data_IF_739074182146
#
_entry.id   IF_739074182146
#
_cell.length_a   1.000
_cell.length_b   1.000
_cell.length_c   1.000
_cell.angle_alpha   90.00
_cell.angle_beta   90.00
_cell.angle_gamma   90.00
#
_symmetry.space_group_name_H-M   'P 1'
#
loop_
_entity.id
_entity.type
_entity.pdbx_description
1 polymer ?
#
# COMPACT_ATOMS: atom_id res chain seq x y z
N UNK A 1 2.89 -0.68 14.05
CA UNK A 1 2.55 -1.75 15.20
C UNK A 1 1.44 -2.19 13.79
N UNK A 2 1.41 -4.50 14.04
CA UNK A 2 0.68 -5.04 13.86
C UNK A 2 -0.42 -5.63 14.18
N UNK A 3 -1.68 -6.03 13.20
CA UNK A 3 -2.58 -6.56 14.16
C UNK A 3 -2.60 -7.75 13.65
N UNK A 4 -2.26 -8.93 15.05
CA UNK A 4 -2.16 -9.89 15.34
C UNK A 4 -2.95 -10.95 14.88
N UNK A 5 -4.36 -10.79 14.87
CA UNK A 5 -5.74 -11.76 13.82
C UNK A 5 -5.27 -11.56 12.61
N UNK A 6 -5.74 -10.66 11.88
CA UNK A 6 -5.62 -10.09 10.78
C UNK A 6 -4.62 -10.55 9.97
N UNK A 7 -2.81 -10.58 10.63
CA UNK A 7 -2.12 -11.14 9.73
C UNK A 7 -1.61 -12.45 10.16
N UNK A 8 -2.00 -13.17 10.93
CA UNK A 8 -2.43 -14.65 10.88
C UNK A 8 -3.09 -15.36 9.90
N UNK A 9 -4.59 -14.25 9.85
CA UNK A 9 -5.36 -14.83 8.84
C UNK A 9 -4.50 -14.51 7.07
N UNK A 10 -4.06 -13.55 6.68
CA UNK A 10 -3.27 -12.90 5.63
C UNK A 10 -2.29 -13.82 5.06
N UNK A 11 -1.56 -14.55 6.67
CA UNK A 11 -0.49 -15.78 5.73
C UNK A 11 -1.03 -16.99 5.53
N UNK A 12 -2.64 -17.12 5.88
CA UNK A 12 -3.01 -18.41 5.42
C UNK A 12 -3.65 -18.76 4.50
N UNK A 13 -4.53 -18.00 4.99
CA UNK A 13 -5.70 -17.46 3.70
C UNK A 13 -6.07 -16.42 2.69
N UNK A 14 -5.40 -15.88 2.50
CA UNK A 14 -5.55 -14.76 1.58
C UNK A 14 -4.18 -14.66 0.46
N UNK A 15 -4.99 -14.02 -1.04
CA UNK A 15 -3.25 -14.16 -1.39
C UNK A 15 -2.44 -12.81 -0.86
N UNK A 16 -1.25 -12.88 -1.49
CA UNK A 16 -0.31 -12.39 -0.75
C UNK A 16 0.32 -10.83 -1.65
N UNK A 17 -1.04 -10.06 -1.12
CA UNK A 17 -1.16 -9.04 -1.88
C UNK A 17 -1.42 -8.13 -0.84
N UNK A 18 -0.75 -7.39 -0.46
CA UNK A 18 -0.75 -5.94 0.43
C UNK A 18 -0.82 -4.44 -0.30
N UNK A 19 -1.78 -3.62 0.21
CA UNK A 19 -1.99 -2.51 -0.91
C UNK A 19 -1.79 -1.11 0.58
N UNK A 20 -0.48 -0.79 0.52
CA UNK A 20 0.04 0.30 1.28
C UNK A 20 -0.16 1.66 1.27
N UNK A 21 -0.72 2.75 1.99
CA UNK A 21 -0.81 4.15 1.39
C UNK A 21 -0.05 5.08 2.74
N UNK A 22 -0.13 6.33 2.64
CA UNK A 22 0.58 7.30 3.26
C UNK A 22 -0.91 8.88 3.30
N UNK A 23 -1.29 9.04 4.71
CA UNK A 23 -1.82 9.96 4.57
C UNK A 23 -1.92 11.07 5.89
N UNK A 24 -1.74 12.01 5.44
CA UNK A 24 -1.51 13.38 5.93
C UNK A 24 -1.96 13.95 6.61
N UNK A 25 -2.12 14.25 8.25
CA UNK A 25 -2.78 14.82 9.40
C UNK A 25 -3.03 16.10 9.29
N UNK A 26 -4.11 16.84 9.27
CA UNK A 26 -4.68 17.96 9.22
C UNK A 26 -4.78 18.13 10.67
N UNK A 27 -3.81 18.79 11.42
CA UNK A 27 -3.88 18.74 12.57
C UNK A 27 -3.05 19.83 13.40
N UNK A 28 -2.61 20.49 14.35
CA UNK A 28 -1.53 21.04 14.70
C UNK A 28 -0.24 20.34 14.98
N UNK A 29 -0.13 19.34 14.97
CA UNK A 29 1.22 18.43 15.25
C UNK A 29 1.40 17.68 13.29
N UNK A 30 0.25 17.69 12.57
CA UNK A 30 0.88 17.46 11.26
C UNK A 30 1.17 16.41 11.11
N UNK A 31 2.00 15.44 10.30
CA UNK A 31 2.35 14.32 10.02
C UNK A 31 1.75 13.11 9.36
N UNK A 32 2.11 12.02 9.09
CA UNK A 32 1.45 11.17 7.84
C UNK A 32 1.12 10.18 8.75
N UNK A 33 0.02 9.20 8.75
CA UNK A 33 -0.15 8.21 8.96
C UNK A 33 -0.25 7.06 7.57
N UNK A 34 0.83 5.86 7.99
CA UNK A 34 1.31 4.91 7.11
C UNK A 34 0.21 3.66 7.24
N UNK A 35 -0.24 3.05 6.65
CA UNK A 35 -1.02 2.13 6.66
C UNK A 35 -0.89 1.01 5.54
N UNK A 36 -0.75 -0.47 5.95
CA UNK A 36 -0.56 -1.71 5.58
C UNK A 36 -1.85 -2.38 5.42
N UNK A 37 -2.99 -2.55 4.18
CA UNK A 37 -4.01 -3.34 4.33
C UNK A 37 -3.80 -4.95 3.35
N UNK A 38 -4.77 -6.08 3.47
CA UNK A 38 -4.75 -6.63 2.86
C UNK A 38 -6.33 -7.42 2.27
N UNK A 39 -6.38 -7.79 2.01
CA UNK A 39 -8.13 -8.18 1.23
C UNK A 39 -8.34 -9.84 1.01
N UNK A 40 -9.52 -10.35 1.72
CA UNK A 40 -9.70 -11.70 1.24
C UNK A 40 -10.37 -11.76 0.14
N UNK A 41 -10.90 -13.06 -0.28
CA UNK A 41 -11.47 -12.90 -1.35
C UNK A 41 -13.02 -13.22 -1.64
N UNK A 42 -13.45 -12.18 -0.15
CA UNK A 42 -15.08 -11.58 -0.48
C UNK A 42 -14.75 -10.54 0.16
N UNK A 43 -13.71 -9.80 -1.00
CA UNK A 43 -13.35 -8.47 -0.85
C UNK A 43 -13.12 -7.66 0.42
N UNK A 44 -13.11 -8.06 1.26
CA UNK A 44 -12.91 -7.55 3.21
C UNK A 44 -11.90 -6.93 2.93
N UNK A 45 -11.64 -5.62 3.25
CA UNK A 45 -10.19 -5.27 3.88
C UNK A 45 -10.07 -5.24 5.40
N UNK A 46 -8.50 -5.64 5.43
CA UNK A 46 -7.95 -5.67 6.86
C UNK A 46 -6.97 -4.94 7.13
N UNK A 47 -6.92 -3.86 8.20
CA UNK A 47 -5.77 -3.50 8.22
C UNK A 47 -4.48 -4.85 9.10
N UNK A 48 -3.46 -4.64 8.69
CA UNK A 48 -2.39 -5.58 8.99
C UNK A 48 -1.06 -4.48 9.90
N UNK A 49 -0.70 -3.62 9.49
CA UNK A 49 -0.02 -2.50 9.99
C UNK A 49 -0.75 -1.06 9.85
N UNK A 50 -0.49 -0.38 10.56
CA UNK A 50 -0.26 0.76 10.82
C UNK A 50 0.86 1.60 11.96
N UNK A 51 1.36 3.04 11.28
CA UNK A 51 2.72 3.62 12.18
C UNK A 51 2.18 5.41 11.67
N UNK A 52 2.41 6.14 12.71
CA UNK A 52 2.55 7.53 12.71
C UNK A 52 4.05 8.05 11.89
N UNK A 53 4.36 8.90 10.89
CA UNK A 53 5.35 9.44 10.90
C UNK A 53 5.65 10.55 10.47
N UNK A 54 6.41 11.04 10.45
CA UNK A 54 6.83 13.19 10.43
C UNK A 54 6.47 13.47 9.20
N UNK A 55 6.35 12.09 7.75
CA UNK A 55 6.11 12.66 6.56
C UNK A 55 6.37 11.51 5.73
N UNK A 56 5.89 11.60 4.91
CA UNK A 56 5.94 10.97 3.05
C UNK A 56 7.61 10.97 2.82
N UNK A 57 8.35 10.71 4.00
CA UNK A 57 9.69 10.50 3.62
C UNK A 57 10.70 9.47 3.52
N UNK A 58 11.67 9.15 2.75
CA UNK A 58 12.08 7.57 2.56
C UNK A 58 12.39 7.07 3.99
N UNK A 59 12.99 7.76 5.02
CA UNK A 59 13.37 7.02 6.43
C UNK A 59 12.23 6.84 7.03
N UNK A 60 10.83 7.55 6.93
CA UNK A 60 9.45 7.14 7.50
C UNK A 60 9.16 6.04 6.36
N UNK A 61 9.19 5.82 5.51
CA UNK A 61 8.69 4.62 4.71
C UNK A 61 10.03 3.77 4.72
N UNK A 62 10.82 3.77 5.19
CA UNK A 62 11.83 2.25 5.27
C UNK A 62 11.35 1.78 6.37
N UNK A 63 11.36 2.83 7.54
CA UNK A 63 10.74 2.31 8.33
C UNK A 63 9.69 1.74 8.79
N UNK A 64 8.53 2.06 8.58
CA UNK A 64 7.29 1.68 8.37
C UNK A 64 7.28 0.06 7.63
N UNK A 65 7.98 0.17 6.36
CA UNK A 65 7.89 -1.12 5.80
C UNK A 65 8.94 -2.35 6.48
N UNK A 66 9.78 -2.11 7.32
CA UNK A 66 10.76 -3.42 8.29
C UNK A 66 10.16 -3.38 9.49
N UNK A 67 9.74 -2.77 9.85
CA UNK A 67 8.68 -3.23 10.67
C UNK A 67 7.51 -3.88 10.12
N UNK A 68 6.99 -3.76 9.19
CA UNK A 68 6.05 -4.81 8.01
C UNK A 68 6.14 -6.13 8.28
N UNK A 69 8.20 -6.09 7.67
CA UNK A 69 8.79 -7.19 7.35
C UNK A 69 8.88 -7.99 8.59
N UNK A 70 9.57 -7.33 9.62
CA UNK A 70 9.49 -8.05 10.86
C UNK A 70 8.46 -8.83 11.39
N UNK A 71 6.67 -8.04 10.97
CA UNK A 71 5.81 -8.84 11.12
C UNK A 71 5.38 -9.94 10.13
N UNK A 72 5.58 -9.78 9.30
CA UNK A 72 5.13 -10.67 7.86
C UNK A 72 5.67 -11.60 8.43
N UNK A 73 7.24 -12.34 8.58
CA UNK A 73 7.88 -13.37 8.23
C UNK A 73 8.07 -13.49 6.68
N UNK A 74 8.46 -14.60 6.31
CA UNK A 74 8.74 -14.87 4.94
C UNK A 74 7.53 -15.48 3.92
N UNK A 75 7.51 -14.72 2.84
CA UNK A 75 6.15 -14.87 2.54
C UNK A 75 6.75 -14.84 0.69
N UNK A 76 5.98 -15.96 0.03
CA UNK A 76 6.43 -16.48 -1.71
C UNK A 76 5.92 -15.57 -2.23
N UNK A 77 6.01 -15.05 -3.40
CA UNK A 77 5.30 -13.62 -4.24
C UNK A 77 4.86 -12.89 -3.88
N UNK A 78 4.65 -12.02 -2.98
CA UNK A 78 4.82 -10.90 -2.54
C UNK A 78 4.35 -9.78 -3.13
N UNK A 79 3.13 -9.15 -3.27
CA UNK A 79 2.69 -8.11 -4.25
C UNK A 79 2.67 -6.97 -3.39
N UNK A 80 3.13 -5.83 -3.57
CA UNK A 80 2.80 -5.03 -2.75
C UNK A 80 1.75 -3.87 -4.59
N UNK A 81 0.39 -3.01 -3.97
CA UNK A 81 0.01 -2.39 -4.13
C UNK A 81 0.07 -0.62 -3.49
N UNK A 82 0.37 0.51 -4.04
CA UNK A 82 0.61 1.46 -3.51
C UNK A 82 0.00 2.66 -4.66
N UNK A 83 0.75 3.66 -4.01
CA UNK A 83 0.54 5.42 -5.10
C UNK A 83 1.98 5.47 -5.47
N UNK A 84 2.51 6.13 -6.15
CA UNK A 84 3.48 6.81 -7.09
C UNK A 84 4.17 7.27 -6.04
N UNK A 85 4.32 7.18 -4.94
CA UNK A 85 5.59 7.91 -4.52
C UNK A 85 6.42 7.76 -4.55
N UNK A 86 7.27 8.46 -4.83
CA UNK A 86 9.12 8.13 -5.19
C UNK A 86 9.73 7.25 -3.58
N UNK A 87 9.01 7.99 -2.35
CA UNK A 87 9.57 7.92 -1.36
C UNK A 87 9.31 6.25 -1.09
N UNK A 88 8.01 6.05 -1.37
CA UNK A 88 7.28 4.71 -1.13
C UNK A 88 8.10 3.75 -1.96
N UNK A 89 8.33 3.60 -3.49
CA UNK A 89 8.68 3.08 -4.68
C UNK A 89 9.82 2.47 -3.97
N UNK A 90 10.86 3.69 -3.17
CA UNK A 90 12.31 3.73 -3.11
C UNK A 90 12.38 2.54 -1.46
N UNK A 91 11.41 2.57 -0.77
CA UNK A 91 11.36 2.19 0.46
C UNK A 91 10.92 0.27 0.09
N UNK A 92 10.24 0.15 -0.99
CA UNK A 92 9.65 -1.00 -1.19
C UNK A 92 11.19 -1.71 -1.87
N UNK A 93 11.47 -1.68 -3.11
CA UNK A 93 12.78 -2.30 -3.90
C UNK A 93 13.49 -2.27 -2.60
N UNK A 94 13.99 -1.07 -1.38
CA UNK A 94 15.10 -1.45 -0.26
C UNK A 94 14.81 -2.57 -0.01
N UNK A 95 13.34 -2.65 1.03
CA UNK A 95 12.73 -3.30 2.29
C UNK A 95 12.46 -4.98 1.35
N UNK A 96 11.56 -4.85 0.28
CA UNK A 96 11.08 -6.14 -0.23
C UNK A 96 11.98 -6.29 -1.74
N UNK A 97 13.03 -6.21 -1.83
CA UNK A 97 13.36 -6.58 -3.51
C UNK A 97 13.23 -7.50 -3.96
N UNK A 98 12.50 -8.92 -3.85
CA UNK A 98 12.22 -9.66 -4.21
C UNK A 98 10.37 -9.94 -4.25
N UNK A 99 10.14 -8.75 -3.79
CA UNK A 99 8.52 -8.40 -4.33
C UNK A 99 7.53 -7.76 -5.37
N UNK A 100 6.99 -8.33 -5.72
CA UNK A 100 6.44 -7.47 -6.74
C UNK A 100 6.17 -6.21 -6.68
N UNK A 101 6.14 -4.78 -7.12
CA UNK A 101 5.33 -3.90 -6.97
C UNK A 101 4.78 -3.20 -8.18
N UNK A 102 3.27 -3.03 -7.70
CA UNK A 102 2.54 -2.33 -8.93
C UNK A 102 1.27 -1.05 -8.41
N UNK A 103 1.60 -0.38 -9.67
CA UNK A 103 0.93 0.82 -8.76
C UNK A 103 -0.63 0.77 -8.84
N UNK A 104 -1.18 1.47 -7.86
CA UNK A 104 -2.82 1.29 -7.49
C UNK A 104 -3.63 2.19 -8.75
N UNK A 105 -4.31 0.79 -9.18
CA UNK A 105 -5.11 1.64 -10.62
C UNK A 105 -5.65 2.85 -10.72
N UNK A 106 -7.09 3.17 -8.90
CA UNK A 106 -7.00 4.21 -8.70
C UNK A 106 -6.69 5.61 -8.99
N UNK A 107 -5.23 5.63 -8.56
CA UNK A 107 -4.53 6.54 -8.35
C UNK A 107 -3.84 6.98 -9.67
N UNK A 108 -3.96 5.61 -10.16
CA UNK A 108 -2.96 5.76 -11.61
C UNK A 108 -4.11 6.69 -12.22
N UNK A 109 -5.32 6.39 -12.26
CA UNK A 109 -6.74 7.05 -13.17
C UNK A 109 -6.18 8.49 -12.68
N UNK A 110 -6.41 8.73 -11.90
CA UNK A 110 -6.56 9.78 -10.98
C UNK A 110 -5.50 11.01 -11.59
N UNK A 111 -4.36 10.17 -11.54
CA UNK A 111 -2.89 11.53 -11.89
C UNK A 111 -2.98 10.73 -13.33
N UNK A 112 -3.76 9.91 -14.74
CA UNK A 112 -4.04 10.61 -15.96
C UNK A 112 -5.07 11.63 -16.15
N UNK A 113 -6.05 11.82 -15.46
CA UNK A 113 -6.79 12.44 -15.26
C UNK A 113 -6.74 13.82 -15.33
N UNK A 114 -5.90 13.87 -14.23
CA UNK A 114 -5.21 15.48 -13.82
C UNK A 114 -4.34 16.06 -14.78
N UNK A 115 -3.26 14.86 -15.68
CA UNK A 115 -2.42 15.16 -16.89
C UNK A 115 -3.03 15.18 -17.88
N UNK A 116 -3.78 15.08 -18.40
CA UNK A 116 -4.63 15.03 -19.74
C UNK A 116 -5.66 15.48 -19.30
N UNK A 117 -6.33 16.17 -18.40
CA UNK A 117 -7.83 16.28 -18.83
C UNK A 117 -8.76 15.79 -19.14
N UNK A 118 -8.63 14.45 -18.51
CA UNK A 118 -9.53 13.28 -19.44
C UNK A 118 -10.54 12.90 -17.97
N UNK A 119 -11.58 12.57 -18.42
CA UNK A 119 -12.42 12.41 -17.10
C UNK A 119 -13.04 10.73 -17.01
N UNK A 120 -12.80 10.22 -18.03
CA UNK A 120 -13.18 8.79 -18.40
C UNK A 120 -12.04 7.37 -17.73
N UNK A 121 -11.21 7.80 -17.72
CA UNK A 121 -9.53 6.79 -17.63
C UNK A 121 -10.27 6.04 -16.33
N UNK A 122 -10.77 6.75 -15.04
CA UNK A 122 -11.25 5.62 -14.19
C UNK A 122 -12.57 4.66 -14.43
N UNK A 123 -13.01 4.88 -15.82
CA UNK A 123 -13.70 4.42 -15.93
C UNK A 123 -13.51 3.10 -17.18
N UNK A 124 -12.85 3.57 -17.68
CA UNK A 124 -12.19 2.86 -18.61
C UNK A 124 -11.36 1.63 -17.82
N UNK A 125 -10.44 2.41 -17.07
CA UNK A 125 -10.04 1.22 -16.14
C UNK A 125 -10.75 0.40 -14.73
N UNK A 126 -11.73 0.68 -14.68
CA UNK A 126 -12.67 0.05 -13.92
C UNK A 126 -13.06 -1.27 -14.53
N UNK A 127 -13.64 -0.91 -15.60
CA UNK A 127 -14.46 -1.81 -16.93
C UNK A 127 -13.32 -3.31 -17.34
N UNK A 128 -12.03 -2.24 -17.27
CA UNK A 128 -10.95 -3.81 -17.70
C UNK A 128 -10.20 -4.51 -16.28
N UNK A 129 -10.57 -3.96 -15.06
CA UNK A 129 -10.13 -4.44 -13.93
C UNK A 129 -11.21 -5.54 -13.55
N UNK A 130 -12.17 -5.52 -14.58
CA UNK A 130 -13.63 -6.11 -13.78
C UNK A 130 -14.15 -7.33 -14.94
N UNK A 131 -13.33 -7.04 -15.96
CA UNK A 131 -13.47 -7.92 -17.06
C UNK A 131 -12.21 -9.66 -16.51
#
# INVERSE_FOLDING_TARGET
MSLGASLIRFRRYMHPVIVVDGTNLKGRFGGTIFVATVQDGSEHVYPIAFRYGDSENNLSWEWFLDCLKGALCHIVDLVFISDRHASLEAGVYKVFPDATHIICCWHFSKNVNKQFHRKDVATIMDKAARS
#
